data_IF_838230325067
#
_entry.id   IF_838230325067
#
_cell.length_a   1.000
_cell.length_b   1.000
_cell.length_c   1.000
_cell.angle_alpha   90.00
_cell.angle_beta   90.00
_cell.angle_gamma   90.00
#
_symmetry.space_group_name_H-M   'P 1'
#
loop_
_entity.id
_entity.type
_entity.pdbx_description
1 polymer ?
#
# COMPACT_ATOMS: atom_id res chain seq x y z
N UNK A 1 42.09 -1.41 10.23
CA UNK A 1 43.34 -0.71 9.22
C UNK A 1 43.12 -1.16 8.37
N UNK A 2 43.56 -0.12 7.66
CA UNK A 2 43.43 -0.61 5.77
C UNK A 2 44.42 -1.01 5.25
N UNK A 3 44.14 -2.46 4.47
CA UNK A 3 44.75 -3.11 3.96
C UNK A 3 45.00 -2.25 2.37
N UNK A 4 46.35 -2.23 2.09
CA UNK A 4 46.83 -0.77 1.39
C UNK A 4 46.55 -1.77 -0.21
N UNK A 5 46.00 -2.44 -0.47
CA UNK A 5 45.41 -3.41 -1.75
C UNK A 5 44.45 -3.21 -2.37
N UNK A 6 43.59 -1.74 -2.03
CA UNK A 6 42.62 -1.37 -2.79
C UNK A 6 41.45 -1.91 -2.72
N UNK A 7 41.24 -3.19 -1.92
CA UNK A 7 40.12 -4.45 -2.26
C UNK A 7 39.15 -3.59 -1.23
N UNK A 8 38.12 -2.96 -1.43
CA UNK A 8 37.18 -2.44 -0.23
C UNK A 8 36.36 -3.63 0.03
N UNK A 9 36.25 -4.09 1.25
CA UNK A 9 35.92 -4.96 1.97
C UNK A 9 34.48 -5.45 1.29
N UNK A 10 34.07 -6.08 0.22
CA UNK A 10 32.95 -6.83 -0.21
C UNK A 10 32.45 -7.74 1.11
N UNK A 11 32.81 -7.74 2.43
CA UNK A 11 32.63 -8.58 3.57
C UNK A 11 31.02 -8.83 4.06
N UNK A 12 29.55 -8.03 3.05
CA UNK A 12 28.43 -7.90 3.73
C UNK A 12 27.76 -7.91 2.37
N UNK A 13 27.94 -8.51 0.88
CA UNK A 13 27.17 -8.49 0.14
C UNK A 13 26.53 -9.60 -0.21
N UNK A 14 25.41 -9.58 0.04
CA UNK A 14 24.21 -10.78 0.57
C UNK A 14 23.60 -10.34 -1.25
N UNK A 15 23.86 -9.77 -2.08
CA UNK A 15 23.23 -9.42 -3.17
C UNK A 15 24.90 -8.79 -3.65
N UNK A 16 24.73 -8.95 -5.55
CA UNK A 16 25.37 -8.70 -6.19
C UNK A 16 24.89 -7.39 -6.93
N UNK A 17 25.22 -6.11 -7.12
CA UNK A 17 24.75 -4.78 -7.77
C UNK A 17 26.08 -4.34 -8.69
N UNK A 18 25.39 -4.81 -10.26
CA UNK A 18 26.77 -5.48 -11.27
C UNK A 18 26.46 -3.53 -11.95
N UNK A 19 27.62 -3.20 -12.46
CA UNK A 19 27.88 -1.64 -12.49
C UNK A 19 27.18 -1.57 -14.30
N UNK A 20 26.16 -1.01 -14.14
CA UNK A 20 25.52 -0.76 -15.48
C UNK A 20 25.45 0.77 -15.79
N UNK A 21 26.00 1.27 -16.71
CA UNK A 21 25.83 2.32 -17.46
C UNK A 21 24.76 2.65 -18.39
N UNK A 22 23.76 3.47 -18.03
CA UNK A 22 22.75 3.58 -18.87
C UNK A 22 22.85 4.86 -19.63
N UNK A 23 22.80 4.56 -21.01
CA UNK A 23 23.07 5.70 -22.12
C UNK A 23 21.87 6.06 -22.45
N UNK A 24 20.97 6.96 -22.08
CA UNK A 24 20.44 7.76 -22.73
C UNK A 24 20.29 8.70 -23.76
N UNK A 25 19.88 8.54 -24.95
CA UNK A 25 20.08 9.33 -26.00
C UNK A 25 19.80 10.89 -25.75
N UNK A 26 19.98 11.57 -26.07
CA UNK A 26 19.41 13.36 -25.74
C UNK A 26 17.97 13.20 -26.25
N UNK A 27 16.93 13.89 -25.78
CA UNK A 27 15.73 13.47 -26.49
C UNK A 27 14.87 12.49 -26.51
N UNK A 28 15.65 11.10 -26.14
CA UNK A 28 15.13 9.60 -26.08
C UNK A 28 14.67 9.37 -24.53
N UNK A 29 14.97 10.09 -23.72
CA UNK A 29 14.83 9.92 -22.16
C UNK A 29 13.05 10.29 -21.98
N UNK A 30 12.64 11.11 -22.42
CA UNK A 30 11.10 10.86 -21.94
C UNK A 30 10.31 9.98 -22.98
N UNK A 31 10.40 9.67 -24.11
CA UNK A 31 10.06 8.18 -25.11
C UNK A 31 10.44 7.02 -23.94
N UNK A 32 11.62 6.89 -23.33
CA UNK A 32 11.88 5.62 -22.71
C UNK A 32 11.04 5.88 -21.36
N UNK A 33 11.14 6.75 -20.57
CA UNK A 33 10.12 6.92 -19.36
C UNK A 33 8.74 7.10 -19.43
N UNK A 34 8.05 7.15 -20.36
CA UNK A 34 6.77 6.89 -20.75
C UNK A 34 6.23 5.90 -21.34
N UNK A 35 7.36 5.06 -22.09
CA UNK A 35 6.89 3.75 -22.44
C UNK A 35 7.18 2.54 -20.98
N UNK A 36 8.11 3.25 -19.90
CA UNK A 36 8.30 2.51 -18.90
C UNK A 36 6.93 2.74 -17.85
N UNK A 37 6.47 4.06 -18.02
CA UNK A 37 5.12 3.88 -17.40
C UNK A 37 3.92 3.66 -17.98
N UNK A 38 4.08 3.39 -18.96
CA UNK A 38 2.83 2.73 -19.72
C UNK A 38 2.89 1.23 -18.98
N UNK A 39 4.31 0.34 -19.21
CA UNK A 39 4.50 -1.62 -19.36
C UNK A 39 4.32 -1.28 -17.67
N UNK A 40 4.86 -0.73 -16.35
CA UNK A 40 4.61 -0.46 -14.86
C UNK A 40 2.96 -0.52 -15.16
N UNK A 41 2.54 0.24 -15.51
CA UNK A 41 0.95 0.63 -15.36
C UNK A 41 0.00 -1.16 -15.93
N UNK A 42 0.17 -1.35 -17.23
CA UNK A 42 -0.38 -2.80 -18.27
C UNK A 42 0.06 -3.96 -17.54
N UNK A 43 1.06 -3.78 -16.89
CA UNK A 43 1.76 -5.42 -16.19
C UNK A 43 0.47 -5.32 -14.67
N UNK A 44 0.49 -4.26 -13.89
CA UNK A 44 -0.68 -3.68 -12.72
C UNK A 44 -1.89 -4.40 -13.04
N UNK A 45 -2.59 -3.59 -14.48
CA UNK A 45 -3.37 -4.29 -14.98
C UNK A 45 -4.10 -5.02 -15.14
N UNK A 46 -2.91 -6.38 -15.75
CA UNK A 46 -2.99 -7.52 -15.55
C UNK A 46 -2.98 -8.51 -14.66
N UNK A 47 -2.52 -8.40 -13.35
CA UNK A 47 -2.42 -8.30 -12.30
C UNK A 47 -4.28 -8.12 -11.67
N UNK A 48 -4.45 -6.98 -11.90
CA UNK A 48 -5.73 -6.76 -11.19
C UNK A 48 -6.63 -7.23 -11.83
N UNK A 49 -6.99 -7.84 -13.04
CA UNK A 49 -8.38 -8.41 -13.90
C UNK A 49 -7.81 -9.91 -13.92
N UNK A 50 -6.96 -10.48 -13.11
CA UNK A 50 -6.89 -11.67 -12.96
C UNK A 50 -6.71 -12.00 -11.34
N UNK A 51 -7.84 -12.58 -11.22
CA UNK A 51 -8.30 -13.12 -9.60
C UNK A 51 -7.55 -13.57 -8.46
N UNK A 52 -6.89 -14.44 -9.49
CA UNK A 52 -5.70 -15.43 -8.98
C UNK A 52 -4.00 -14.63 -8.35
N UNK A 53 -3.73 -13.92 -9.63
CA UNK A 53 -2.70 -13.42 -9.71
C UNK A 53 -2.89 -11.72 -8.44
N UNK A 54 -3.88 -11.16 -8.15
CA UNK A 54 -4.22 -10.18 -7.62
C UNK A 54 -4.26 -10.70 -6.33
N UNK A 55 -4.31 -12.07 -5.78
CA UNK A 55 -4.36 -12.59 -4.30
C UNK A 55 -3.28 -13.03 -4.28
N UNK A 56 -2.53 -13.36 -4.83
CA UNK A 56 -0.97 -13.70 -4.97
C UNK A 56 0.12 -12.52 -4.39
N UNK A 57 -0.61 -11.08 -4.70
CA UNK A 57 -0.09 -9.75 -5.09
C UNK A 57 -0.26 -9.62 -3.58
N UNK A 58 -1.61 -9.58 -3.25
CA UNK A 58 -1.82 -9.06 -1.66
C UNK A 58 -1.06 -9.88 -0.50
N UNK A 59 -1.03 -11.19 -0.88
CA UNK A 59 0.23 -11.87 0.20
C UNK A 59 1.49 -11.32 -0.08
N UNK A 60 1.70 -10.97 -1.19
CA UNK A 60 2.90 -10.35 -1.46
C UNK A 60 3.28 -9.47 -0.96
N UNK A 61 2.45 -8.66 -0.94
CA UNK A 61 2.77 -6.83 -0.57
C UNK A 61 2.36 -6.77 1.08
N UNK A 62 1.73 -7.80 1.95
CA UNK A 62 1.80 -7.93 3.44
C UNK A 62 1.71 -9.49 3.79
N UNK A 63 3.41 -9.38 3.70
CA UNK A 63 3.97 -10.71 3.95
C UNK A 63 4.23 -11.56 5.02
N UNK A 64 4.06 -11.23 6.16
CA UNK A 64 3.92 -11.24 7.24
C UNK A 64 2.37 -12.25 8.06
N UNK A 65 1.64 -12.94 8.65
CA UNK A 65 0.73 -13.58 9.21
C UNK A 65 0.18 -12.40 9.71
N UNK A 66 1.01 -11.58 10.83
CA UNK A 66 0.19 -10.08 11.14
C UNK A 66 -0.70 -9.39 10.71
N UNK A 67 -0.11 -9.76 9.62
CA UNK A 67 -0.45 -8.48 8.45
C UNK A 67 -1.54 -9.15 7.86
N UNK A 68 -2.33 -10.43 8.14
CA UNK A 68 -3.81 -10.84 7.27
C UNK A 68 -5.08 -10.25 6.99
N UNK A 69 -5.28 -9.57 8.43
CA UNK A 69 -6.28 -8.31 8.27
C UNK A 69 -6.20 -7.09 7.67
N UNK A 70 -5.01 -6.73 6.91
CA UNK A 70 -4.71 -5.72 6.21
C UNK A 70 -5.13 -6.39 4.16
N UNK A 71 -4.56 -7.98 4.20
CA UNK A 71 -4.36 -8.90 3.26
C UNK A 71 -5.88 -8.91 2.75
N UNK A 72 -6.90 -9.34 3.94
CA UNK A 72 -8.01 -9.36 3.72
C UNK A 72 -8.75 -8.55 3.16
N UNK A 73 -8.70 -6.99 3.68
CA UNK A 73 -9.24 -5.53 3.31
C UNK A 73 -9.04 -5.56 1.66
N UNK A 74 -7.86 -5.68 1.21
CA UNK A 74 -7.44 -5.57 -0.02
C UNK A 74 -7.50 -5.86 -0.79
N UNK A 75 -8.00 -7.62 -0.48
CA UNK A 75 -8.38 -8.41 -1.09
C UNK A 75 -10.10 -8.30 -1.57
N UNK A 76 -10.84 -8.03 -0.48
CA UNK A 76 -11.77 -7.45 -0.96
C UNK A 76 -11.84 -5.80 -1.48
N UNK A 77 -11.36 -5.01 -1.57
CA UNK A 77 -11.22 -3.65 -2.68
C UNK A 77 -10.89 -4.53 -4.09
N UNK A 78 -10.48 -5.42 -4.30
CA UNK A 78 -9.68 -5.20 -6.00
C UNK A 78 -10.81 -6.64 -5.96
N UNK A 79 -11.42 -7.33 -5.38
CA UNK A 79 -12.88 -8.04 -5.77
C UNK A 79 -14.05 -7.58 -5.69
N UNK A 80 -14.13 -6.13 -5.48
CA UNK A 80 -15.00 -5.21 -5.59
C UNK A 80 -15.21 -4.35 -6.63
N UNK A 81 -13.86 -4.12 -7.30
CA UNK A 81 -12.90 -3.72 -8.40
C UNK A 81 -13.95 -4.07 -9.73
N UNK A 82 -14.25 -3.41 -10.54
CA UNK A 82 -14.62 -3.69 -12.22
C UNK A 82 -14.39 -3.25 -13.31
N UNK A 83 -14.13 -3.37 -14.15
CA UNK A 83 -13.64 -3.05 -15.33
C UNK A 83 -14.30 -1.71 -16.61
N UNK A 84 -15.92 -2.96 -16.46
CA UNK A 84 -16.86 -2.13 -17.10
C UNK A 84 -17.52 -1.31 -16.39
N UNK A 85 -17.17 -0.97 -14.80
CA UNK A 85 -18.12 0.18 -14.31
C UNK A 85 -17.18 1.54 -13.86
N UNK A 86 -17.69 2.36 -14.88
CA UNK A 86 -16.53 3.57 -15.09
C UNK A 86 -16.44 4.51 -13.96
N UNK A 87 -17.13 4.30 -12.73
CA UNK A 87 -16.92 4.69 -11.07
C UNK A 87 -16.06 4.20 -10.79
N UNK A 88 -15.40 2.88 -11.31
CA UNK A 88 -14.29 2.52 -10.58
C UNK A 88 -13.12 2.74 -11.48
N UNK A 89 -13.23 3.61 -12.48
CA UNK A 89 -12.17 4.36 -12.85
C UNK A 89 -10.98 4.76 -11.78
N UNK A 90 -11.67 5.41 -10.05
CA UNK A 90 -10.65 6.12 -9.08
C UNK A 90 -10.34 4.74 -8.83
N UNK A 91 -11.17 4.10 -8.19
CA UNK A 91 -11.01 2.81 -7.23
C UNK A 91 -9.32 1.77 -8.41
N UNK A 92 -9.23 1.91 -9.24
CA UNK A 92 -8.07 1.66 -9.91
C UNK A 92 -6.92 2.43 -9.88
N UNK A 93 -7.01 4.03 -9.84
CA UNK A 93 -6.13 4.65 -9.40
C UNK A 93 -5.75 4.74 -8.14
N UNK A 94 -6.65 4.08 -6.75
CA UNK A 94 -6.85 3.69 -5.64
C UNK A 94 -5.37 2.44 -5.78
N UNK A 95 -5.65 1.32 -6.27
CA UNK A 95 -4.80 0.08 -6.06
C UNK A 95 -3.64 0.32 -7.17
N UNK A 96 -3.63 1.32 -7.95
CA UNK A 96 -2.21 1.91 -8.67
C UNK A 96 -1.60 2.21 -7.50
N UNK A 97 -1.85 3.31 -7.04
CA UNK A 97 -1.51 4.00 -5.63
C UNK A 97 -0.37 2.63 -4.80
N UNK A 98 -1.28 1.53 -4.08
CA UNK A 98 -0.54 0.83 -3.50
C UNK A 98 0.47 -0.43 -4.24
N UNK A 99 0.19 -0.32 -5.65
CA UNK A 99 1.13 -0.90 -6.49
C UNK A 99 2.39 -0.21 -6.78
N UNK A 100 2.30 0.99 -6.98
CA UNK A 100 3.35 1.94 -7.13
C UNK A 100 4.32 2.05 -5.69
N UNK A 101 3.93 2.39 -4.90
CA UNK A 101 4.27 2.20 -3.46
C UNK A 101 5.26 0.66 -3.34
N UNK A 102 4.42 -0.51 -3.40
CA UNK A 102 4.88 -2.01 -3.38
C UNK A 102 6.07 -1.56 -4.11
N UNK A 103 6.19 -1.04 -5.15
CA UNK A 103 7.52 -1.38 -6.20
C UNK A 103 8.32 0.38 -5.97
N UNK A 104 8.04 0.99 -5.04
CA UNK A 104 8.96 2.29 -4.61
C UNK A 104 9.68 2.05 -2.99
N UNK A 105 9.05 0.90 -2.08
CA UNK A 105 9.52 0.11 -1.12
C UNK A 105 10.42 -1.17 -1.24
N UNK A 106 9.92 -1.67 -2.52
CA UNK A 106 10.95 -3.00 -2.42
C UNK A 106 12.17 -2.79 -3.49
N UNK A 107 12.60 -3.65 -3.77
CA UNK A 107 14.26 -3.78 -4.14
C UNK A 107 13.65 -4.53 -6.13
N UNK A 108 14.14 -4.09 -7.08
CA UNK A 108 13.62 -4.82 -8.24
C UNK A 108 15.22 -5.89 -8.44
N UNK A 109 14.46 -6.82 -8.00
CA UNK A 109 15.44 -8.42 -8.09
C UNK A 109 15.54 -9.42 -9.43
N UNK A 110 16.78 -9.25 -10.31
CA UNK A 110 16.50 -9.85 -11.59
C UNK A 110 16.38 -11.84 -11.49
N UNK A 111 15.21 -12.18 -12.13
CA UNK A 111 14.96 -13.27 -11.79
C UNK A 111 16.04 -14.35 -12.03
N UNK A 112 15.81 -15.51 -11.10
CA UNK A 112 17.15 -16.58 -11.88
C UNK A 112 17.16 -16.50 -13.22
N UNK A 113 16.41 -16.94 -13.58
CA UNK A 113 16.09 -17.45 -15.52
C UNK A 113 16.91 -16.48 -16.43
N UNK A 114 16.94 -14.90 -16.07
CA UNK A 114 17.09 -14.06 -16.35
C UNK A 114 18.37 -13.26 -16.57
N UNK A 115 18.89 -14.21 -15.18
CA UNK A 115 20.45 -13.53 -14.96
C UNK A 115 21.34 -13.89 -15.98
N UNK A 116 21.22 -15.14 -16.56
CA UNK A 116 21.99 -15.47 -17.77
C UNK A 116 21.99 -14.51 -18.71
N UNK A 117 21.02 -14.02 -19.12
CA UNK A 117 20.52 -12.70 -19.89
C UNK A 117 21.41 -11.72 -19.95
N UNK A 118 21.48 -10.89 -18.28
CA UNK A 118 21.88 -9.95 -17.80
C UNK A 118 23.60 -9.79 -18.27
N UNK A 119 24.02 -10.84 -17.51
CA UNK A 119 25.56 -11.37 -17.60
C UNK A 119 25.81 -11.19 -18.98
N UNK A 120 25.15 -11.94 -20.11
CA UNK A 120 25.55 -11.86 -21.51
C UNK A 120 26.00 -10.60 -21.89
N UNK A 121 25.05 -9.74 -21.31
CA UNK A 121 25.67 -8.00 -21.55
C UNK A 121 25.96 -7.00 -20.76
N UNK A 122 26.79 -7.53 -19.69
CA UNK A 122 27.66 -6.65 -19.46
C UNK A 122 29.02 -6.72 -19.42
N UNK A 123 29.59 -5.19 -19.35
CA UNK A 123 30.87 -5.90 -19.68
C UNK A 123 31.65 -6.18 -18.20
N UNK A 124 31.04 -5.79 -16.83
CA UNK A 124 31.75 -6.68 -15.89
C UNK A 124 31.16 -7.71 -15.75
N UNK A 125 31.92 -8.91 -15.23
CA UNK A 125 31.55 -10.32 -14.89
C UNK A 125 31.11 -10.48 -12.93
N UNK A 126 30.18 -11.12 -12.73
CA UNK A 126 30.01 -12.04 -11.39
C UNK A 126 31.71 -11.79 -10.38
N UNK A 127 31.98 -11.20 -9.00
CA UNK A 127 32.64 -11.56 -8.25
C UNK A 127 33.09 -12.75 -8.57
N UNK A 128 34.68 -12.98 -8.55
CA UNK A 128 35.22 -14.32 -8.50
C UNK A 128 35.15 -15.13 -7.29
N UNK A 129 34.09 -15.81 -6.91
CA UNK A 129 33.40 -16.53 -6.03
C UNK A 129 32.41 -16.41 -5.59
N UNK A 130 31.71 -15.64 -5.86
CA UNK A 130 30.57 -15.24 -5.36
C UNK A 130 28.91 -16.37 -5.69
N UNK A 131 28.04 -17.10 -5.26
CA UNK A 131 27.30 -18.40 -5.04
C UNK A 131 26.30 -17.63 -6.44
N UNK A 132 26.23 -18.87 -7.31
CA UNK A 132 25.61 -19.05 -8.10
C UNK A 132 23.77 -18.13 -8.12
N UNK A 133 23.58 -18.20 -6.42
CA UNK A 133 22.36 -18.08 -6.07
C UNK A 133 22.13 -16.67 -5.53
N UNK A 134 23.27 -15.79 -5.65
CA UNK A 134 23.09 -14.27 -5.31
C UNK A 134 22.39 -13.95 -5.14
N UNK A 135 21.26 -13.11 -5.07
CA UNK A 135 20.21 -11.91 -5.61
C UNK A 135 21.05 -10.96 -6.17
N UNK A 136 20.40 -10.74 -7.48
CA UNK A 136 20.85 -9.50 -8.41
C UNK A 136 20.00 -8.70 -8.68
N UNK A 137 20.98 -7.35 -7.71
CA UNK A 137 20.24 -6.52 -7.39
C UNK A 137 20.74 -5.27 -8.63
N UNK A 138 20.64 -4.54 -9.59
CA UNK A 138 21.14 -3.33 -10.27
C UNK A 138 20.35 -2.17 -9.71
N UNK A 139 21.22 -1.25 -8.77
CA UNK A 139 21.32 -0.83 -7.86
C UNK A 139 21.16 0.56 -9.36
N UNK A 140 22.06 0.96 -10.31
CA UNK A 140 21.28 2.05 -11.36
C UNK A 140 19.97 1.81 -11.59
N UNK A 141 19.63 0.99 -12.04
CA UNK A 141 18.75 0.34 -12.08
C UNK A 141 17.00 0.83 -11.94
N UNK A 142 17.37 0.01 -10.51
CA UNK A 142 16.75 0.48 -9.16
C UNK A 142 16.07 2.39 -9.23
N UNK A 143 17.43 2.70 -9.40
CA UNK A 143 16.84 4.10 -8.59
C UNK A 143 16.36 4.59 -9.82
N UNK A 144 16.53 4.36 -11.16
CA UNK A 144 16.11 4.48 -12.53
C UNK A 144 14.60 4.70 -12.52
N UNK A 145 13.87 3.38 -12.13
CA UNK A 145 12.70 3.14 -12.18
C UNK A 145 12.07 3.75 -11.07
N UNK A 146 12.87 3.72 -9.80
CA UNK A 146 12.31 4.57 -8.62
C UNK A 146 11.48 5.92 -9.11
N UNK A 147 12.65 6.34 -10.08
CA UNK A 147 12.63 7.98 -10.29
C UNK A 147 11.34 7.89 -11.53
N UNK A 148 11.26 7.07 -12.07
CA UNK A 148 10.31 7.07 -13.19
C UNK A 148 8.72 6.49 -11.98
N UNK A 149 8.41 6.18 -11.13
CA UNK A 149 7.68 5.61 -10.42
C UNK A 149 7.15 6.94 -9.49
N UNK A 150 7.86 7.20 -8.36
CA UNK A 150 7.58 8.33 -7.82
C UNK A 150 7.07 9.51 -8.15
N UNK A 151 7.20 9.82 -9.67
CA UNK A 151 5.80 10.96 -10.14
C UNK A 151 4.52 10.45 -10.32
N UNK A 152 4.33 9.20 -11.03
CA UNK A 152 2.99 8.54 -11.31
C UNK A 152 2.46 8.02 -9.23
N UNK A 153 3.06 7.64 -8.36
CA UNK A 153 2.60 7.66 -6.98
C UNK A 153 1.99 8.93 -6.88
N UNK A 154 2.70 10.22 -6.98
CA UNK A 154 2.14 11.34 -6.84
C UNK A 154 1.09 12.04 -7.53
N UNK A 155 1.09 11.70 -8.62
CA UNK A 155 -0.07 12.12 -9.44
C UNK A 155 -1.40 10.91 -8.95
N UNK A 156 -1.16 9.91 -8.63
CA UNK A 156 -1.84 8.64 -8.28
C UNK A 156 -2.90 9.29 -6.67
N UNK A 157 -1.52 9.45 -6.03
CA UNK A 157 -2.30 9.82 -4.78
C UNK A 157 -2.81 11.76 -5.02
N UNK A 158 -2.56 12.64 -5.45
CA UNK A 158 -3.43 13.61 -5.74
C UNK A 158 -5.22 13.44 -6.23
N UNK A 159 -5.05 12.67 -7.63
CA UNK A 159 -6.09 12.25 -8.34
C UNK A 159 -6.99 11.51 -7.03
N UNK A 160 -6.19 10.40 -5.89
CA UNK A 160 -7.01 10.20 -5.36
C UNK A 160 -8.15 10.61 -4.31
N UNK A 161 -6.88 11.53 -3.33
CA UNK A 161 -7.47 12.58 -2.52
C UNK A 161 -8.20 13.62 -3.21
N UNK A 162 -8.02 14.30 -3.87
CA UNK A 162 -8.96 15.11 -4.58
C UNK A 162 -10.29 14.24 -5.32
N UNK A 163 -9.97 12.93 -5.88
CA UNK A 163 -11.43 12.13 -5.84
C UNK A 163 -12.53 11.62 -4.45
N UNK A 164 -11.55 11.45 -3.70
CA UNK A 164 -12.01 11.00 -2.48
C UNK A 164 -12.94 12.29 -1.81
N UNK A 165 -12.32 13.55 -1.99
CA UNK A 165 -12.54 14.79 -1.59
C UNK A 165 -13.79 15.09 -2.07
N UNK A 166 -14.13 15.07 -3.40
CA UNK A 166 -15.14 15.69 -4.42
C UNK A 166 -16.40 14.78 -4.48
N UNK A 167 -16.38 13.65 -3.63
CA UNK A 167 -17.41 12.17 -3.65
C UNK A 167 -18.11 12.76 -1.97
N UNK A 168 -16.60 12.69 -0.94
CA UNK A 168 -17.50 12.69 0.27
C UNK A 168 -18.11 14.18 -0.05
N UNK A 169 -17.47 15.30 -0.35
CA UNK A 169 -18.24 16.53 -0.52
C UNK A 169 -19.67 16.27 -1.33
N UNK A 170 -19.93 16.07 -2.74
CA UNK A 170 -21.03 15.30 -2.99
C UNK A 170 -22.28 14.94 -2.15
N UNK A 171 -21.36 14.34 -1.63
CA UNK A 171 -22.11 12.99 -0.54
C UNK A 171 -22.95 13.98 0.48
N UNK A 172 -22.10 14.64 1.56
CA UNK A 172 -22.42 15.61 2.32
C UNK A 172 -23.24 16.44 1.93
N UNK A 173 -23.32 17.32 0.91
CA UNK A 173 -24.39 18.50 0.59
C UNK A 173 -25.51 17.80 -0.40
N UNK A 174 -25.07 16.79 -0.67
CA UNK A 174 -26.53 16.44 -1.49
C UNK A 174 -27.57 16.02 -0.98
N UNK A 175 -27.11 15.45 0.78
CA UNK A 175 -27.57 14.72 1.69
C UNK A 175 -27.75 13.09 0.99
N UNK A 176 -27.89 12.80 -0.23
CA UNK A 176 -27.93 11.19 -0.80
C UNK A 176 -26.45 10.21 -0.77
N UNK A 177 -26.64 9.39 0.30
CA UNK A 177 -25.57 8.38 0.28
C UNK A 177 -25.96 7.79 0.05
N UNK A 178 -25.92 7.30 -1.65
CA UNK A 178 -26.22 5.69 -1.92
C UNK A 178 -25.08 5.06 -2.06
N UNK A 179 -25.70 3.55 -1.91
CA UNK A 179 -24.39 2.41 -1.26
C UNK A 179 -23.26 2.21 -2.59
N UNK A 180 -23.44 2.72 -3.54
CA UNK A 180 -22.00 2.85 -4.26
C UNK A 180 -21.35 3.57 -4.33
N UNK A 181 -21.62 5.05 -3.85
CA UNK A 181 -21.07 5.87 -3.19
C UNK A 181 -20.07 5.10 -1.78
N UNK A 182 -21.09 4.89 -0.92
CA UNK A 182 -20.55 4.74 0.32
C UNK A 182 -19.40 3.77 -0.04
N UNK A 183 -19.46 2.69 -0.42
CA UNK A 183 -18.79 1.61 -1.18
C UNK A 183 -17.19 2.26 -1.58
N UNK A 184 -17.57 2.94 -2.45
CA UNK A 184 -16.05 3.82 -3.41
C UNK A 184 -15.95 4.78 -2.33
N UNK A 185 -16.54 5.28 -1.44
CA UNK A 185 -15.84 6.23 -0.36
C UNK A 185 -14.75 5.27 0.39
N UNK A 186 -15.25 4.23 1.01
CA UNK A 186 -14.80 2.74 1.87
C UNK A 186 -13.78 2.31 1.81
N UNK A 187 -13.54 2.46 -0.24
CA UNK A 187 -12.31 1.86 -0.65
C UNK A 187 -11.55 2.47 -1.21
N UNK A 188 -11.34 3.91 -1.18
CA UNK A 188 -10.62 5.35 -1.19
C UNK A 188 -9.82 5.30 -0.01
N UNK A 189 -10.64 5.16 1.04
CA UNK A 189 -10.31 5.66 2.23
C UNK A 189 -9.50 4.05 3.03
N UNK A 190 -9.56 3.32 2.64
CA UNK A 190 -8.61 2.14 3.12
C UNK A 190 -7.73 2.19 2.24
N UNK A 191 -7.55 2.32 0.76
CA UNK A 191 -5.93 2.26 0.33
C UNK A 191 -5.41 3.99 0.74
N UNK A 192 -6.16 4.89 1.23
CA UNK A 192 -5.24 5.84 1.48
C UNK A 192 -4.81 5.36 2.42
N UNK A 193 -5.30 4.75 3.63
CA UNK A 193 -4.95 4.52 5.01
C UNK A 193 -4.03 3.34 4.89
N UNK A 194 -3.72 2.23 3.78
CA UNK A 194 -3.13 1.61 3.97
C UNK A 194 -1.38 1.92 3.60
N UNK A 195 -1.73 2.96 2.43
CA UNK A 195 -0.50 3.70 1.62
C UNK A 195 0.13 4.58 3.09
N UNK A 196 -0.84 5.36 3.50
CA UNK A 196 -0.29 5.89 4.68
C UNK A 196 1.07 5.43 5.61
N UNK A 197 0.30 4.40 6.24
CA UNK A 197 0.63 3.68 7.22
C UNK A 197 1.76 3.06 6.80
N UNK A 198 1.99 2.52 5.89
CA UNK A 198 2.94 1.78 5.07
C UNK A 198 4.59 3.04 4.62
N UNK A 199 3.95 4.21 4.75
CA UNK A 199 4.81 5.07 4.17
C UNK A 199 5.25 5.78 5.76
N UNK A 200 4.30 5.67 6.72
CA UNK A 200 4.92 5.75 7.94
C UNK A 200 5.91 4.66 8.66
N UNK A 201 6.01 3.73 8.18
CA UNK A 201 6.57 2.75 8.27
C UNK A 201 8.34 3.05 7.77
N UNK A 202 8.06 3.29 6.46
CA UNK A 202 9.40 3.79 5.60
C UNK A 202 9.72 4.85 6.67
N UNK A 203 9.47 5.89 7.00
CA UNK A 203 10.00 6.98 7.83
C UNK A 203 10.49 6.23 8.73
N UNK A 204 10.16 5.23 9.47
CA UNK A 204 10.89 4.48 10.62
C UNK A 204 12.29 3.94 10.53
N UNK A 205 11.93 3.26 9.29
CA UNK A 205 13.39 2.80 9.09
C UNK A 205 14.69 3.55 8.46
N UNK A 206 13.92 4.79 8.03
CA UNK A 206 15.14 5.74 7.61
C UNK A 206 15.81 6.18 9.01
N UNK A 207 15.24 6.22 9.97
CA UNK A 207 15.84 6.14 11.53
C UNK A 207 17.10 5.46 11.79
N UNK A 208 17.22 4.49 11.14
CA UNK A 208 18.02 3.11 11.36
C UNK A 208 19.38 3.14 9.95
N UNK A 209 19.04 4.26 9.60
CA UNK A 209 19.79 4.26 7.87
C UNK A 209 20.77 5.12 8.08
N UNK A 210 22.28 4.75 8.04
CA UNK A 210 23.42 5.89 8.71
C UNK A 210 23.14 7.15 7.97
N UNK A 211 23.71 7.66 8.84
CA UNK A 211 23.95 9.61 7.95
C UNK A 211 24.83 9.77 6.94
N UNK A 212 25.82 9.09 6.60
CA UNK A 212 26.81 8.63 5.50
C UNK A 212 25.87 8.54 4.12
N UNK A 213 24.51 7.68 4.50
CA UNK A 213 23.89 7.27 2.90
C UNK A 213 22.59 8.09 2.85
N UNK A 214 22.41 8.89 3.91
CA UNK A 214 21.29 9.80 3.98
C UNK A 214 21.58 11.41 3.26
N UNK A 215 23.05 11.65 3.48
CA UNK A 215 23.43 13.26 3.64
C UNK A 215 23.10 13.94 4.74
N UNK A 216 22.15 13.41 5.68
CA UNK A 216 21.79 14.26 6.72
C UNK A 216 21.66 12.89 7.78
N UNK A 217 21.69 13.58 9.47
CA UNK A 217 20.79 12.90 10.71
C UNK A 217 19.30 12.71 10.51
N UNK A 218 18.59 11.76 10.17
CA UNK A 218 17.31 11.52 10.68
C UNK A 218 16.81 11.38 11.70
N UNK A 219 16.73 11.52 12.57
CA UNK A 219 16.36 11.09 14.17
C UNK A 219 15.06 10.36 14.31
N UNK A 220 14.82 9.75 15.57
CA UNK A 220 13.23 9.71 15.67
C UNK A 220 12.37 10.58 16.03
N UNK A 221 12.89 11.74 16.98
CA UNK A 221 12.16 12.96 16.98
C UNK A 221 11.53 13.04 15.59
N UNK A 222 12.21 13.38 14.40
CA UNK A 222 11.60 13.89 13.20
C UNK A 222 11.08 12.99 12.81
N UNK A 223 11.14 11.83 12.12
CA UNK A 223 10.04 10.59 12.43
C UNK A 223 8.48 10.56 12.81
N UNK A 224 8.69 10.63 14.60
CA UNK A 224 7.71 11.13 15.47
C UNK A 224 6.38 12.02 14.53
N UNK A 225 7.79 13.86 14.87
CA UNK A 225 6.95 14.80 13.89
C UNK A 225 6.15 14.71 12.78
N UNK A 226 7.02 13.89 11.90
CA UNK A 226 6.60 13.86 10.78
C UNK A 226 5.48 12.70 10.52
N UNK A 227 5.14 11.44 11.08
CA UNK A 227 4.27 10.63 11.13
C UNK A 227 2.87 11.35 11.77
N UNK A 228 3.00 12.14 12.87
CA UNK A 228 1.96 12.86 13.12
C UNK A 228 1.73 13.83 12.69
N UNK A 229 2.40 14.69 11.57
CA UNK A 229 1.80 15.65 10.86
C UNK A 229 0.99 15.10 9.42
N UNK A 230 1.34 13.76 9.24
CA UNK A 230 0.91 12.97 8.32
C UNK A 230 -0.72 12.37 8.71
N UNK A 231 -0.35 12.27 9.69
CA UNK A 231 -2.04 11.73 10.38
C UNK A 231 -3.03 12.86 10.47
N UNK A 232 -2.41 14.20 11.33
CA UNK A 232 -3.22 15.38 10.79
C UNK A 232 -4.07 15.87 9.53
N UNK A 233 -3.13 16.04 8.99
CA UNK A 233 -3.39 16.43 7.23
C UNK A 233 -4.13 15.59 6.66
N UNK A 234 -4.10 14.16 6.94
CA UNK A 234 -4.33 13.22 6.09
C UNK A 234 -5.69 12.22 6.84
N UNK A 235 -5.29 11.65 7.58
CA UNK A 235 -5.81 10.58 8.30
C UNK A 235 -7.09 11.02 9.18
N UNK A 236 -6.79 12.37 10.14
CA UNK A 236 -8.16 12.60 10.80
C UNK A 236 -8.97 13.50 9.29
N UNK A 237 -8.59 14.37 9.07
CA UNK A 237 -9.13 15.03 7.52
C UNK A 237 -10.28 13.95 7.39
N UNK A 238 -9.80 13.21 6.20
CA UNK A 238 -10.91 12.06 5.34
C UNK A 238 -11.45 11.26 6.30
N UNK A 239 -11.05 10.75 7.64
CA UNK A 239 -11.78 10.08 8.18
C UNK A 239 -12.60 10.92 9.33
N UNK A 240 -12.31 11.82 9.47
CA UNK A 240 -13.72 13.09 10.41
C UNK A 240 -14.60 13.10 9.11
N UNK A 241 -14.21 13.89 7.76
CA UNK A 241 -14.88 14.12 6.51
C UNK A 241 -16.23 12.90 6.26
N UNK A 242 -15.22 11.71 6.57
CA UNK A 242 -16.45 10.21 5.94
C UNK A 242 -17.23 10.33 7.32
N UNK A 243 -17.05 10.28 8.44
CA UNK A 243 -17.80 9.94 9.62
C UNK A 243 -19.19 11.30 9.51
N UNK A 244 -18.42 12.18 9.46
CA UNK A 244 -19.27 13.66 9.30
C UNK A 244 -20.45 13.41 7.96
N UNK A 245 -20.04 12.91 6.89
CA UNK A 245 -20.90 12.60 5.74
C UNK A 245 -21.98 11.43 5.85
N UNK A 246 -21.48 10.42 6.85
CA UNK A 246 -21.75 9.15 7.11
C UNK A 246 -23.09 9.40 8.20
N UNK A 247 -23.05 10.59 8.75
CA UNK A 247 -23.52 10.96 10.18
C UNK A 247 -25.10 11.92 9.75
N UNK A 248 -24.71 12.23 8.61
CA UNK A 248 -25.68 13.59 8.17
C UNK A 248 -27.19 12.56 7.55
N UNK A 249 -27.30 10.97 7.21
CA UNK A 249 -28.22 10.13 7.02
C UNK A 249 -29.68 10.60 7.68
N UNK A 250 -30.00 11.51 8.49
CA UNK A 250 -31.51 11.53 9.20
C UNK A 250 -32.38 11.49 8.05
N UNK A 251 -31.95 11.35 6.78
CA UNK A 251 -33.09 12.21 6.36
C UNK A 251 -32.94 10.95 4.99
N UNK A 252 -33.89 9.53 4.75
CA UNK A 252 -33.74 8.96 3.78
C UNK A 252 -34.38 9.39 3.04
N UNK A 253 -33.01 9.98 1.98
CA UNK A 253 -33.92 10.20 0.84
C UNK A 253 -33.73 9.42 -0.17
N UNK A 254 -34.92 9.24 -0.55
CA UNK A 254 -35.56 8.14 -1.99
C UNK A 254 -34.35 8.68 -3.50
N UNK A 255 -33.48 7.39 -3.75
CA UNK A 255 -32.53 7.81 -4.75
C UNK A 255 -33.47 8.03 -6.08
N UNK A 256 -33.37 8.57 -6.98
CA UNK A 256 -33.92 8.64 -8.37
C UNK A 256 -34.38 7.39 -8.86
N UNK A 257 -35.23 7.00 -9.42
CA UNK A 257 -35.50 5.48 -10.02
C UNK A 257 -34.76 4.68 -11.07
N UNK A 258 -33.95 5.79 -11.67
CA UNK A 258 -32.86 5.72 -12.71
C UNK A 258 -31.70 5.28 -12.27
N UNK A 259 -31.28 6.11 -11.42
CA UNK A 259 -29.38 6.11 -10.42
C UNK A 259 -30.07 4.89 -9.88
N UNK A 260 -30.84 3.98 -9.29
CA UNK A 260 -30.94 2.78 -8.38
C UNK A 260 -30.51 2.07 -9.14
N UNK A 261 -30.79 1.78 -10.46
CA UNK A 261 -30.91 0.87 -11.62
C UNK A 261 -28.87 0.87 -11.97
N UNK A 262 -28.63 1.95 -12.21
CA UNK A 262 -27.03 2.27 -12.71
C UNK A 262 -26.64 0.81 -12.30
N UNK A 263 -25.86 0.11 -13.20
CA UNK A 263 -24.55 -0.86 -13.17
C UNK A 263 -24.21 -0.80 -11.57
N UNK A 264 -23.60 0.32 -11.46
CA UNK A 264 -22.73 0.94 -10.51
C UNK A 264 -23.60 0.39 -8.68
N UNK A 265 -24.73 1.04 -8.96
CA UNK A 265 -25.66 0.90 -7.85
C UNK A 265 -26.13 -0.93 -7.38
N UNK A 266 -26.57 -1.36 -8.62
CA UNK A 266 -26.45 -2.91 -8.63
C UNK A 266 -25.58 -3.57 -8.33
N UNK A 267 -24.17 -3.18 -9.05
CA UNK A 267 -22.93 -4.00 -8.28
C UNK A 267 -22.83 -3.72 -7.00
N UNK A 268 -22.87 -2.74 -6.38
CA UNK A 268 -22.47 -3.01 -4.57
C UNK A 268 -23.76 -3.22 -4.69
N UNK A 269 -25.07 -3.19 -4.64
CA UNK A 269 -25.91 -3.76 -3.64
C UNK A 269 -26.11 -5.41 -3.49
N UNK A 270 -25.29 -5.90 -5.19
CA UNK A 270 -25.07 -7.37 -4.98
C UNK A 270 -23.60 -7.73 -4.71
N UNK A 271 -22.44 -6.91 -4.04
CA UNK A 271 -21.61 -7.33 -3.72
C UNK A 271 -21.87 -7.48 -2.45
N UNK A 272 -22.27 -5.94 -1.72
CA UNK A 272 -22.83 -6.30 -0.29
C UNK A 272 -21.14 -5.85 0.83
N UNK A 273 -20.06 -4.97 0.06
CA UNK A 273 -19.06 -4.51 0.56
C UNK A 273 -19.35 -4.25 1.79
N UNK A 274 -19.63 -3.41 2.57
CA UNK A 274 -20.26 -3.29 4.07
C UNK A 274 -20.50 -4.53 4.87
N UNK A 275 -21.03 -5.41 4.42
CA UNK A 275 -21.66 -6.32 5.37
C UNK A 275 -20.51 -7.70 5.29
N UNK A 276 -20.29 -7.48 3.77
CA UNK A 276 -18.87 -8.64 4.03
C UNK A 276 -17.80 -8.34 4.54
N UNK A 277 -17.70 -6.56 4.79
CA UNK A 277 -16.45 -6.20 5.94
C UNK A 277 -16.51 -6.57 6.84
N UNK A 278 -17.96 -6.29 7.49
CA UNK A 278 -18.24 -6.69 8.92
C UNK A 278 -18.67 -7.85 9.25
N UNK A 279 -18.80 -8.44 8.21
CA UNK A 279 -18.64 -10.29 8.63
C UNK A 279 -17.55 -10.85 8.51
N UNK A 280 -16.60 -10.74 8.00
CA UNK A 280 -15.01 -10.65 8.36
C UNK A 280 -14.64 -10.49 9.30
N UNK A 281 -14.58 -8.85 9.62
CA UNK A 281 -14.12 -8.49 10.82
C UNK A 281 -14.96 -8.80 12.05
N UNK A 282 -16.20 -9.03 12.29
CA UNK A 282 -16.52 -8.98 13.46
C UNK A 282 -16.37 -11.08 13.87
N UNK A 283 -15.95 -11.73 12.80
CA UNK A 283 -15.88 -13.28 12.47
C UNK A 283 -14.90 -13.68 13.28
N UNK A 284 -13.95 -13.02 12.15
CA UNK A 284 -12.10 -13.61 11.73
C UNK A 284 -11.50 -12.77 13.08
N UNK A 285 -11.82 -11.28 12.92
CA UNK A 285 -10.64 -10.72 13.88
C UNK A 285 -11.61 -9.48 14.90
N UNK A 286 -12.78 -9.90 14.99
CA UNK A 286 -13.18 -9.34 16.44
C UNK A 286 -13.84 -10.16 17.35
N UNK A 287 -14.26 -11.86 17.56
CA UNK A 287 -14.41 -12.48 18.25
C UNK A 287 -13.06 -12.81 19.75
N UNK A 288 -12.19 -12.26 19.36
CA UNK A 288 -10.54 -12.66 19.59
C UNK A 288 -10.79 -11.97 21.75
N UNK A 289 -11.76 -11.01 21.64
CA UNK A 289 -12.41 -10.73 22.90
C UNK A 289 -12.58 -11.65 24.34
N UNK A 290 -12.85 -13.21 23.94
CA UNK A 290 -12.71 -14.32 24.66
C UNK A 290 -11.68 -14.82 24.86
N UNK A 291 -10.21 -14.22 24.44
CA UNK A 291 -9.03 -14.98 24.88
C UNK A 291 -9.10 -14.39 26.61
N UNK A 292 -10.10 -14.74 27.60
CA UNK A 292 -9.73 -15.08 28.82
C UNK A 292 -9.70 -16.52 29.12
N UNK A 293 -8.43 -16.83 29.58
CA UNK A 293 -8.22 -18.22 30.54
C UNK A 293 -8.00 -19.55 29.78
N UNK A 294 -6.97 -19.20 28.83
CA UNK A 294 -5.84 -20.20 28.60
C UNK A 294 -4.69 -20.32 28.12
N UNK A 295 -3.44 -20.28 28.33
CA UNK A 295 -2.50 -20.14 27.69
C UNK A 295 -2.17 -21.68 26.80
N UNK A 296 -2.23 -21.55 25.83
CA UNK A 296 -2.05 -22.55 25.39
C UNK A 296 -0.50 -22.59 25.26
N UNK A 297 0.25 -23.71 26.37
CA UNK A 297 1.19 -23.98 25.80
C UNK A 297 1.80 -24.68 24.68
N UNK A 298 2.57 -23.82 23.89
CA UNK A 298 3.35 -23.81 22.51
C UNK A 298 2.65 -23.54 21.49
N UNK A 299 2.05 -21.95 21.22
CA UNK A 299 1.92 -21.22 20.13
C UNK A 299 3.24 -20.30 20.60
N UNK A 300 4.37 -19.98 19.93
CA UNK A 300 4.62 -18.73 19.97
C UNK A 300 4.29 -17.41 19.12
N UNK A 301 4.01 -16.53 19.47
CA UNK A 301 3.32 -15.12 19.39
C UNK A 301 1.78 -15.24 19.99
N UNK A 302 1.70 -14.60 20.95
CA UNK A 302 0.92 -14.02 21.52
C UNK A 302 -0.17 -13.65 20.45
N UNK A 303 -1.61 -13.93 20.27
CA UNK A 303 -3.09 -13.64 19.05
C UNK A 303 -2.77 -11.78 20.35
N UNK A 304 -2.13 -11.10 20.09
CA UNK A 304 -2.44 -10.00 20.84
C UNK A 304 -4.23 -9.19 19.82
N UNK A 305 -4.62 -9.25 20.69
CA UNK A 305 -5.99 -8.72 20.19
C UNK A 305 -6.23 -7.17 19.17
N UNK A 306 -6.44 -8.15 18.01
CA UNK A 306 -6.48 -7.69 16.83
C UNK A 306 -7.32 -6.27 16.55
N UNK A 307 -8.11 -6.00 17.52
CA UNK A 307 -8.69 -4.51 17.75
C UNK A 307 -7.35 -4.01 18.25
N UNK A 308 -6.94 -2.58 18.37
CA UNK A 308 -5.74 -1.57 18.42
C UNK A 308 -6.37 -1.13 19.38
N UNK A 309 -6.24 -1.30 21.47
CA UNK A 309 -6.54 -0.67 22.34
C UNK A 309 -6.33 0.79 22.11
N UNK A 310 -5.53 1.14 21.50
CA UNK A 310 -5.71 2.37 21.09
C UNK A 310 -5.86 2.85 19.76
N UNK A 311 -6.79 4.01 18.97
CA UNK A 311 -6.55 3.80 17.94
C UNK A 311 -5.22 5.76 17.19
N UNK A 312 -5.10 6.21 18.75
CA UNK A 312 -4.08 7.27 18.46
C UNK A 312 -2.54 6.31 18.07
N UNK A 313 -1.87 7.00 17.06
CA UNK A 313 -0.52 6.49 17.19
C UNK A 313 0.22 6.69 18.29
N UNK A 314 0.79 5.43 18.92
CA UNK A 314 1.57 5.02 19.97
C UNK A 314 2.63 3.87 19.51
N UNK A 315 3.97 3.79 19.99
CA UNK A 315 4.42 2.83 19.90
C UNK A 315 5.46 2.68 18.61
N UNK A 316 6.53 3.34 18.76
CA UNK A 316 7.16 3.16 17.60
C UNK A 316 8.46 2.12 17.87
N UNK A 317 7.74 0.77 18.30
CA UNK A 317 8.92 -0.52 18.29
C UNK A 317 8.92 -0.58 16.61
N UNK A 318 10.50 -1.06 16.67
CA UNK A 318 10.52 -1.12 14.98
C UNK A 318 9.85 -2.59 14.11
N UNK A 319 9.94 -3.49 15.64
CA UNK A 319 9.32 -4.85 15.24
C UNK A 319 8.14 -4.93 15.00
N UNK A 320 7.29 -4.23 15.44
CA UNK A 320 5.84 -4.52 15.83
C UNK A 320 4.97 -3.07 15.04
N UNK A 321 5.71 -1.74 14.88
CA UNK A 321 4.98 -0.63 13.88
C UNK A 321 4.65 -1.11 12.93
N UNK A 322 5.10 -1.70 12.18
CA UNK A 322 4.87 -2.09 10.65
C UNK A 322 3.47 -2.54 10.68
N UNK A 323 2.89 -3.64 11.30
CA UNK A 323 1.43 -4.22 11.13
C UNK A 323 0.96 -3.11 12.29
N UNK A 324 1.19 -3.24 12.86
CA UNK A 324 0.72 -2.60 14.03
C UNK A 324 -0.18 -1.08 13.31
N UNK A 325 0.35 -0.32 12.69
CA UNK A 325 0.09 0.97 12.53
C UNK A 325 -0.46 1.14 11.25
N UNK A 326 -0.71 0.24 10.13
CA UNK A 326 -1.46 0.37 9.23
C UNK A 326 -2.66 -0.77 9.22
N UNK A 327 -2.85 -1.61 10.53
CA UNK A 327 -3.75 -2.20 11.03
C UNK A 327 -4.86 -1.25 12.08
N UNK A 328 -3.84 -0.51 12.99
CA UNK A 328 -4.61 0.83 13.20
C UNK A 328 -5.80 1.87 12.64
N UNK A 329 -4.71 2.55 11.24
CA UNK A 329 -5.32 3.24 10.49
C UNK A 329 -6.72 2.53 10.05
N UNK A 330 -6.53 1.36 9.29
CA UNK A 330 -7.62 0.64 8.89
C UNK A 330 -9.13 0.51 10.03
N UNK A 331 -8.61 0.16 10.98
CA UNK A 331 -9.48 0.05 12.49
C UNK A 331 -10.32 2.23 12.28
N UNK A 332 -9.69 2.58 12.16
CA UNK A 332 -10.06 4.45 12.13
C UNK A 332 -11.49 4.50 11.14
N UNK A 333 -10.94 3.98 9.65
CA UNK A 333 -11.80 3.73 8.75
C UNK A 333 -12.95 3.10 9.07
N UNK A 334 -13.24 1.88 9.56
CA UNK A 334 -13.81 0.71 9.71
C UNK A 334 -14.84 1.20 10.95
N UNK A 335 -14.24 1.83 12.48
CA UNK A 335 -15.06 2.50 13.55
C UNK A 335 -16.09 3.15 12.95
N UNK A 336 -15.68 4.19 11.81
CA UNK A 336 -16.89 5.05 11.37
C UNK A 336 -17.76 4.34 10.56
N UNK A 337 -17.41 3.30 9.74
CA UNK A 337 -18.82 2.47 9.19
C UNK A 337 -19.86 1.48 10.49
N UNK A 338 -18.80 1.30 11.57
CA UNK A 338 -19.84 0.59 12.78
C UNK A 338 -20.84 1.37 13.20
N UNK A 339 -20.10 2.77 13.63
CA UNK A 339 -21.09 3.86 14.15
C UNK A 339 -21.79 4.30 13.51
N UNK A 340 -22.40 4.25 11.95
CA UNK A 340 -22.83 4.81 11.41
C UNK A 340 -24.36 3.57 10.84
N UNK A 341 -24.50 2.24 11.07
CA UNK A 341 -25.14 1.11 10.86
C UNK A 341 -26.50 0.95 11.79
#
# INVERSE_FOLDING_TARGET
MPSANGTRSYGRQWYWNPPIIMLLGWGKSDGMSVRVQKNICDIFDKVLDDPVKYKAWTIEYFEEPEEDFQTTILGFLGAYYRKDIKEHAILKTALKLLWFEYLLLNKFIVPPEAVGHLEANLESTRPVGAHKDIQVIPETINRFLKAIILPMAEKAAEQLTKGLHDLLFKMAVSQKVSTANADLALCMLFSLMIFLGRTQNALRLLTQTPAAELGELYTAADMEAKIRDMEDKVSDYFVDFHKYTLNRKSSKSTLSSTDANSAFERHAREFKLIERLHKEIEEDYGKLDACSSNPRLWSDQVAECERPASLKVSGFHVDTFRYMNVRRLCWLVFKNVEDAC
#
